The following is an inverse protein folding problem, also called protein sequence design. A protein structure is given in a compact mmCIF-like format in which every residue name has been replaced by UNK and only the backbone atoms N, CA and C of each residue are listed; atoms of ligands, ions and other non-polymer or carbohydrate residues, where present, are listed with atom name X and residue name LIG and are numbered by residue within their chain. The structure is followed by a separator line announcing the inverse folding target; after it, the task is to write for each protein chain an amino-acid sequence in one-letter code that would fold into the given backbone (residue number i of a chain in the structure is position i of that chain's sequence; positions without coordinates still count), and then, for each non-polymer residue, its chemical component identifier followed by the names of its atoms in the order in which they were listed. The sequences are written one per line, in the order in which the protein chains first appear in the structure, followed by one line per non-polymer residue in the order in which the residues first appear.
data_IF_844677414474
#
_entry.id   IF_844677414474
#
_cell.length_a   1.000
_cell.length_b   1.000
_cell.length_c   1.000
_cell.angle_alpha   90.00
_cell.angle_beta   90.00
_cell.angle_gamma   90.00
#
_symmetry.space_group_name_H-M   'P 1'
#
loop_
_entity.id
_entity.type
_entity.pdbx_description
1 polymer ?
#
# COMPACT_ATOMS: atom_id res chain seq x y z
N UNK A 1 -3.22 -10.66 41.40
CA UNK A 1 -4.30 -10.25 42.27
C UNK A 1 -3.75 -9.15 43.15
N UNK A 2 -2.98 -8.30 42.45
CA UNK A 2 -2.63 -6.86 42.93
C UNK A 2 -2.57 -5.37 41.73
N UNK A 3 -3.38 -5.78 40.65
CA UNK A 3 -3.68 -4.62 39.49
C UNK A 3 -4.65 -3.45 40.17
N UNK A 4 -5.32 -3.51 40.78
CA UNK A 4 -6.42 -2.53 41.11
C UNK A 4 -6.05 -1.15 41.98
N UNK A 5 -5.13 -1.14 42.58
CA UNK A 5 -4.72 -0.08 43.85
C UNK A 5 -4.53 0.74 43.07
N UNK A 6 -3.35 0.59 42.33
CA UNK A 6 -2.42 2.21 41.06
C UNK A 6 -3.42 2.90 40.07
N UNK A 7 -4.23 1.80 39.71
CA UNK A 7 -4.70 2.76 38.52
C UNK A 7 -5.97 3.91 38.74
N UNK A 8 -6.65 2.99 39.89
CA UNK A 8 -8.08 3.71 40.34
C UNK A 8 -7.42 5.29 40.85
N UNK A 9 -5.96 5.63 41.67
CA UNK A 9 -5.81 6.47 42.40
C UNK A 9 -5.43 7.59 41.57
N UNK A 10 -4.90 7.05 40.55
CA UNK A 10 -4.14 8.12 38.99
C UNK A 10 -5.81 8.72 38.75
N UNK A 11 -6.66 7.70 38.30
CA UNK A 11 -7.82 7.86 37.37
C UNK A 11 -8.29 9.36 38.06
N UNK A 12 -8.18 8.82 39.94
CA UNK A 12 -8.83 10.04 40.61
C UNK A 12 -8.15 11.51 40.84
N UNK A 13 -7.12 11.40 40.66
CA UNK A 13 -6.30 12.37 40.29
C UNK A 13 -6.35 13.21 38.70
N UNK A 14 -6.07 12.70 37.88
CA UNK A 14 -6.76 13.32 36.55
C UNK A 14 -8.05 13.94 36.12
N UNK A 15 -8.93 13.26 37.38
CA UNK A 15 -10.20 14.31 37.42
C UNK A 15 -9.82 15.20 38.30
N UNK A 16 -9.27 15.20 39.40
CA UNK A 16 -9.10 16.59 40.08
C UNK A 16 -8.08 17.96 39.48
N UNK A 17 -7.08 17.19 38.64
CA UNK A 17 -6.03 17.94 37.71
C UNK A 17 -6.49 17.89 36.46
N UNK A 18 -7.70 17.62 35.87
CA UNK A 18 -8.44 17.81 34.31
C UNK A 18 -7.82 18.85 33.78
N UNK A 19 -8.11 20.15 34.15
CA UNK A 19 -7.46 21.50 33.00
C UNK A 19 -6.51 21.56 32.78
N UNK A 20 -5.10 21.44 34.49
CA UNK A 20 -4.12 21.82 34.02
C UNK A 20 -3.07 20.53 33.80
N UNK A 21 -3.74 19.30 33.62
CA UNK A 21 -3.04 18.36 32.33
C UNK A 21 -3.55 18.23 31.05
N UNK A 22 -4.79 18.52 31.08
CA UNK A 22 -5.39 18.75 29.50
C UNK A 22 -4.69 19.48 29.02
N UNK A 23 -4.44 21.03 29.57
CA UNK A 23 -4.09 22.31 28.90
C UNK A 23 -2.44 21.66 28.16
N UNK A 24 -1.67 21.28 29.45
CA UNK A 24 -0.39 21.21 29.06
C UNK A 24 -0.01 20.01 28.36
N UNK A 25 -0.87 19.20 28.25
CA UNK A 25 -0.72 17.76 26.91
C UNK A 25 -1.32 18.52 25.61
N UNK A 26 -2.54 19.47 25.27
CA UNK A 26 -2.30 20.28 24.59
C UNK A 26 -1.34 21.15 24.07
N UNK A 27 -0.86 21.79 24.87
CA UNK A 27 0.42 22.54 24.40
C UNK A 27 1.25 21.43 23.50
N UNK A 28 1.91 20.62 24.83
CA UNK A 28 2.90 19.41 24.12
C UNK A 28 2.32 19.24 22.80
N UNK A 29 1.54 18.41 22.28
CA UNK A 29 1.40 17.70 21.35
C UNK A 29 1.12 19.13 20.19
N UNK A 30 0.27 19.82 20.61
CA UNK A 30 0.50 21.32 19.33
C UNK A 30 1.92 21.94 19.40
N UNK A 31 3.34 21.40 19.80
CA UNK A 31 4.33 21.56 19.51
C UNK A 31 4.50 21.00 18.42
N UNK A 32 4.22 19.58 18.38
CA UNK A 32 4.81 18.80 16.98
C UNK A 32 3.88 18.59 16.12
N UNK A 33 2.77 19.01 15.89
CA UNK A 33 1.69 18.73 14.85
C UNK A 33 1.20 20.43 14.25
N UNK A 34 1.61 21.17 14.92
CA UNK A 34 1.17 22.75 14.79
C UNK A 34 1.48 22.89 12.68
N UNK A 35 1.64 22.43 12.58
CA UNK A 35 1.89 22.41 10.94
C UNK A 35 0.42 21.76 10.06
N UNK A 36 0.11 20.21 10.94
CA UNK A 36 -0.91 19.56 9.85
C UNK A 36 -2.20 20.06 10.63
N UNK A 37 -2.09 20.30 12.05
CA UNK A 37 -3.46 20.29 12.89
C UNK A 37 -3.54 21.58 13.25
N UNK A 38 -4.82 22.05 13.29
CA UNK A 38 -5.15 23.17 13.61
C UNK A 38 -5.21 23.20 15.67
N UNK A 39 -5.58 24.01 16.61
CA UNK A 39 -5.38 23.76 17.84
C UNK A 39 -6.77 23.46 18.29
N UNK A 40 -7.67 23.97 17.91
CA UNK A 40 -9.08 23.08 18.15
C UNK A 40 -9.48 22.29 17.69
N UNK A 41 -8.93 21.72 16.44
CA UNK A 41 -9.05 19.63 16.16
C UNK A 41 -8.30 19.23 17.34
N UNK A 42 -6.93 19.30 17.39
CA UNK A 42 -6.10 18.65 18.87
C UNK A 42 -6.65 19.01 20.23
N UNK A 43 -6.83 19.92 20.39
CA UNK A 43 -7.89 20.05 21.70
C UNK A 43 -9.31 19.31 21.49
N UNK A 44 -10.14 19.07 20.49
CA UNK A 44 -11.29 18.21 20.33
C UNK A 44 -10.63 17.20 20.69
N UNK A 45 -10.25 16.57 20.06
CA UNK A 45 -9.16 15.17 19.98
C UNK A 45 -9.04 14.92 21.48
N UNK A 46 -7.85 15.79 22.20
CA UNK A 46 -7.21 15.19 23.40
C UNK A 46 -8.24 15.51 24.50
N UNK A 47 -9.76 16.06 24.05
CA UNK A 47 -10.30 15.87 24.91
C UNK A 47 -11.41 14.69 25.15
N UNK A 48 -11.38 14.07 23.99
CA UNK A 48 -12.07 12.76 24.24
C UNK A 48 -11.24 11.67 24.58
N UNK A 49 -10.37 12.21 24.29
CA UNK A 49 -9.44 10.84 24.62
C UNK A 49 -8.95 10.83 25.97
N UNK A 50 -8.96 12.01 26.53
CA UNK A 50 -8.69 12.37 28.20
C UNK A 50 -9.75 11.97 28.94
N UNK A 51 -11.03 11.46 28.27
CA UNK A 51 -12.40 11.31 29.02
C UNK A 51 -12.15 9.56 28.95
N UNK A 52 -11.90 9.17 27.83
CA UNK A 52 -11.62 7.36 27.63
C UNK A 52 -10.54 7.06 28.51
N UNK A 53 -9.51 7.55 28.63
CA UNK A 53 -8.43 7.42 29.18
C UNK A 53 -8.92 7.21 30.86
N UNK A 54 -9.32 8.10 31.46
CA UNK A 54 -9.81 8.55 32.64
C UNK A 54 -10.93 7.43 33.41
N UNK A 55 -11.74 7.34 32.61
CA UNK A 55 -12.90 6.31 32.30
C UNK A 55 -11.98 4.70 32.55
N UNK A 56 -11.64 4.52 31.62
CA UNK A 56 -10.54 3.08 31.44
C UNK A 56 -9.86 3.00 32.75
N UNK A 57 -9.28 3.89 33.13
CA UNK A 57 -8.33 4.00 34.15
C UNK A 57 -8.89 3.42 35.53
N UNK A 58 -10.73 4.31 35.67
CA UNK A 58 -11.37 3.79 36.84
C UNK A 58 -12.06 2.52 36.49
N UNK A 59 -11.39 1.84 36.04
CA UNK A 59 -11.81 0.43 35.51
C UNK A 59 -13.58 0.17 34.89
N UNK A 60 -13.31 0.90 34.15
CA UNK A 60 -14.47 0.79 32.69
C UNK A 60 -14.22 0.21 31.94
N UNK A 61 -14.63 -1.31 31.54
CA UNK A 61 -13.78 -2.10 31.20
C UNK A 61 -14.83 -2.07 29.27
N UNK A 62 -15.98 -1.18 29.21
CA UNK A 62 -16.14 -0.55 28.41
C UNK A 62 -15.65 0.92 27.36
N UNK A 63 -15.26 1.60 28.13
CA UNK A 63 -14.63 2.84 28.02
C UNK A 63 -12.92 2.40 27.70
N UNK A 64 -12.37 1.18 28.07
CA UNK A 64 -10.78 0.39 27.23
C UNK A 64 -11.70 0.17 25.95
N UNK A 65 -12.51 0.14 25.75
CA UNK A 65 -12.35 -0.59 24.08
C UNK A 65 -12.93 0.00 23.32
N UNK A 66 -13.22 1.44 23.75
CA UNK A 66 -14.09 2.83 23.52
C UNK A 66 -12.63 3.49 22.84
N UNK A 67 -11.65 3.23 24.21
CA UNK A 67 -10.48 3.99 23.53
C UNK A 67 -9.49 3.33 22.52
N UNK A 68 -9.57 1.80 22.78
CA UNK A 68 -8.66 1.15 21.32
C UNK A 68 -9.45 1.45 20.35
N UNK A 69 -10.48 1.56 19.97
CA UNK A 69 -11.29 1.74 18.59
C UNK A 69 -10.65 3.41 18.21
N UNK A 70 -11.06 4.61 19.67
CA UNK A 70 -10.65 5.67 19.43
C UNK A 70 -8.98 6.07 18.80
N UNK A 71 -8.21 5.23 19.25
CA UNK A 71 -6.67 5.29 19.04
C UNK A 71 -6.54 5.02 17.78
N UNK A 72 -7.20 3.28 17.57
CA UNK A 72 -7.36 2.84 16.05
C UNK A 72 -7.24 3.74 14.79
N UNK A 73 -8.64 4.30 14.96
CA UNK A 73 -9.34 5.18 14.59
C UNK A 73 -8.14 6.33 13.63
N UNK A 74 -7.89 7.09 14.90
CA UNK A 74 -6.78 8.38 14.93
C UNK A 74 -5.37 8.05 14.27
N UNK A 75 -5.15 6.71 14.58
CA UNK A 75 -3.73 5.98 13.53
C UNK A 75 -3.45 5.91 12.62
N UNK A 76 -5.09 5.57 12.09
CA UNK A 76 -5.49 4.90 10.56
C UNK A 76 -5.77 5.85 9.78
N UNK A 77 -6.31 7.11 10.13
CA UNK A 77 -6.64 8.41 10.00
C UNK A 77 -5.25 9.24 9.75
N UNK A 78 -4.25 9.08 10.69
CA UNK A 78 -2.77 9.70 10.64
C UNK A 78 -2.34 9.25 9.44
N UNK A 79 -1.92 7.45 9.27
CA UNK A 79 -1.28 6.96 8.31
C UNK A 79 -1.42 7.30 7.03
N UNK A 80 -3.12 7.63 6.74
CA UNK A 80 -3.66 8.14 5.68
C UNK A 80 -3.33 9.50 4.96
N UNK A 81 -3.00 10.61 6.54
CA UNK A 81 -2.89 11.72 5.74
C UNK A 81 -1.20 12.01 5.62
N UNK A 82 -0.38 10.61 5.44
CA UNK A 82 1.20 11.33 5.86
C UNK A 82 1.87 12.05 6.56
N UNK A 83 1.26 11.67 8.07
CA UNK A 83 1.38 11.85 9.47
C UNK A 83 2.99 11.04 9.36
N UNK A 84 3.74 11.69 10.54
CA UNK A 84 4.65 10.15 11.06
C UNK A 84 4.55 9.35 12.03
N UNK A 85 5.23 8.31 12.45
CA UNK A 85 4.77 7.71 13.26
C UNK A 85 5.12 8.03 14.76
N UNK A 86 5.83 9.07 14.57
CA UNK A 86 6.39 9.89 16.19
C UNK A 86 5.27 10.78 16.27
N UNK A 87 4.72 11.68 15.21
CA UNK A 87 3.55 12.78 15.18
C UNK A 87 2.43 11.94 15.40
N UNK A 88 2.13 10.99 15.31
CA UNK A 88 0.95 9.63 15.09
C UNK A 88 1.10 9.46 17.38
N UNK A 89 2.27 8.93 17.50
CA UNK A 89 2.20 8.26 18.89
C UNK A 89 2.73 9.45 20.14
N UNK A 90 3.01 10.73 19.92
CA UNK A 90 3.42 12.15 20.78
C UNK A 90 2.49 12.44 21.38
N UNK A 91 0.72 12.16 20.45
CA UNK A 91 -0.66 12.24 20.42
C UNK A 91 -0.67 11.31 22.14
N UNK A 92 -0.36 10.53 22.16
CA UNK A 92 -0.59 9.22 23.56
C UNK A 92 0.71 10.22 24.67
N UNK A 93 1.53 9.88 24.00
CA UNK A 93 3.04 9.84 25.39
C UNK A 93 3.54 10.97 25.64
N UNK A 94 2.92 12.13 25.14
CA UNK A 94 3.01 13.41 26.28
C UNK A 94 2.27 13.76 27.29
N UNK A 95 1.29 12.77 27.26
CA UNK A 95 0.05 12.89 28.58
C UNK A 95 0.96 12.51 30.13
N UNK A 96 2.50 11.54 29.75
CA UNK A 96 3.19 11.52 30.42
C UNK A 96 3.73 12.32 31.52
N UNK A 97 4.25 13.22 30.45
CA UNK A 97 4.78 14.65 30.80
C UNK A 97 4.16 15.46 31.33
N UNK A 98 2.91 15.63 30.90
CA UNK A 98 1.80 16.48 31.60
C UNK A 98 1.67 16.17 32.70
N UNK A 99 1.19 15.15 32.91
CA UNK A 99 0.80 14.11 34.93
C UNK A 99 2.24 14.65 35.12
N UNK A 100 3.03 14.07 34.98
CA UNK A 100 3.93 14.44 35.78
C UNK A 100 5.15 16.08 35.93
N UNK A 101 4.93 16.70 35.29
CA UNK A 101 4.85 18.29 35.73
C UNK A 101 3.66 18.99 36.40
N UNK A 102 2.75 18.39 36.55
CA UNK A 102 1.36 18.60 37.42
C UNK A 102 1.95 18.10 38.57
N UNK A 103 2.30 16.96 39.11
CA UNK A 103 2.82 16.26 40.22
C UNK A 103 3.91 16.58 41.00
N UNK A 104 4.93 17.14 39.72
CA UNK A 104 6.33 18.49 40.88
C UNK A 104 5.59 19.92 41.36
N UNK A 105 4.51 19.93 40.63
CA UNK A 105 4.11 21.44 41.22
C UNK A 105 3.06 21.06 42.16
N UNK A 106 2.83 20.33 42.31
CA UNK A 106 1.31 19.77 43.64
C UNK A 106 2.22 19.50 44.65
N UNK A 107 3.35 18.71 44.06
CA UNK A 107 4.20 17.42 45.03
C UNK A 107 3.44 16.60 46.00
N UNK A 108 2.69 16.37 45.47
CA UNK A 108 1.23 15.39 46.35
C UNK A 108 1.89 13.78 46.59
N UNK A 109 2.71 13.79 47.43
CA UNK A 109 3.26 12.44 47.73
C UNK A 109 2.26 10.81 47.49
N UNK A 110 0.90 10.80 47.57
CA UNK A 110 0.07 9.77 46.56
C UNK A 110 0.11 9.49 45.38
N UNK A 111 0.22 10.63 44.80
CA UNK A 111 0.87 10.68 42.80
C UNK A 111 2.06 9.42 42.70
N UNK A 112 2.71 9.84 43.30
CA UNK A 112 4.32 8.60 42.92
C UNK A 112 3.85 7.38 42.88
N UNK A 113 3.40 6.49 43.80
CA UNK A 113 2.84 5.40 44.22
C UNK A 113 1.84 4.75 42.41
N UNK A 114 1.40 5.31 41.99
CA UNK A 114 0.47 5.12 40.82
C UNK A 114 1.28 5.87 39.46
N UNK A 115 2.14 6.00 39.80
CA UNK A 115 3.02 6.38 38.18
C UNK A 115 3.90 5.66 37.80
N UNK A 116 4.12 4.46 37.59
CA UNK A 116 4.84 3.24 37.19
C UNK A 116 3.60 2.92 36.31
N UNK A 117 2.48 2.86 37.18
CA UNK A 117 1.27 1.82 36.55
C UNK A 117 0.78 2.76 35.59
N UNK A 118 0.47 3.88 35.54
CA UNK A 118 0.02 4.92 35.00
C UNK A 118 0.96 4.68 33.49
N UNK A 119 2.10 5.09 33.59
CA UNK A 119 3.52 5.28 32.72
C UNK A 119 3.19 3.61 31.72
N UNK A 120 3.24 2.50 32.84
CA UNK A 120 2.97 1.42 32.00
C UNK A 120 1.73 1.48 31.08
N UNK A 121 1.04 2.08 31.69
CA UNK A 121 -0.12 1.94 30.79
C UNK A 121 -0.55 3.08 29.38
N UNK A 122 0.14 3.97 29.61
CA UNK A 122 0.15 5.25 28.58
C UNK A 122 1.35 4.21 27.36
N UNK A 123 2.52 3.62 28.08
CA UNK A 123 3.00 2.61 26.80
C UNK A 123 2.61 1.61 25.93
N UNK A 124 1.83 1.09 26.95
CA UNK A 124 0.90 0.32 26.28
C UNK A 124 -0.34 1.06 25.37
N UNK A 125 -0.80 1.95 25.07
CA UNK A 125 -1.52 3.00 24.92
C UNK A 125 -0.71 3.27 23.17
N UNK A 126 0.31 3.87 23.68
CA UNK A 126 1.44 4.14 22.68
C UNK A 126 2.01 3.27 21.61
N UNK A 127 2.05 1.91 22.44
CA UNK A 127 2.73 0.93 21.77
C UNK A 127 1.53 0.37 20.46
N UNK A 128 -0.11 0.10 21.14
CA UNK A 128 -1.06 -0.09 20.06
C UNK A 128 -1.11 0.89 19.10
N UNK A 129 -1.44 2.32 19.18
CA UNK A 129 -1.29 3.52 18.94
C UNK A 129 -0.43 3.16 17.19
N UNK A 130 0.97 2.62 17.43
CA UNK A 130 1.92 2.43 16.42
C UNK A 130 1.96 1.19 15.90
N UNK A 131 1.73 0.57 16.51
CA UNK A 131 0.93 -1.16 15.46
C UNK A 131 -0.23 -0.56 14.74
N UNK A 132 -1.02 -0.27 15.02
CA UNK A 132 -1.92 0.04 14.02
C UNK A 132 -1.61 1.29 12.66
N UNK A 133 -0.74 1.96 13.48
CA UNK A 133 -0.91 3.05 12.65
C UNK A 133 0.31 2.40 11.18
N UNK A 134 1.50 1.42 11.67
CA UNK A 134 2.19 0.65 10.93
C UNK A 134 1.71 -0.38 10.00
N UNK A 135 0.35 -1.20 10.42
CA UNK A 135 -0.58 -2.15 9.87
C UNK A 135 -1.12 -1.18 8.74
N UNK A 136 -1.86 0.00 9.32
CA UNK A 136 -2.43 0.96 8.06
C UNK A 136 -2.02 1.39 7.06
N UNK A 137 -0.63 1.67 7.06
CA UNK A 137 0.92 2.15 6.38
C UNK A 137 1.22 0.98 5.66
N UNK A 138 1.51 -0.12 6.01
CA UNK A 138 1.29 -1.41 5.20
C UNK A 138 0.83 -2.22 4.37
N UNK A 139 -1.04 -1.89 4.34
CA UNK A 139 -2.12 -1.89 4.01
C UNK A 139 -2.41 -0.63 2.47
N UNK A 140 -1.45 0.50 3.06
CA UNK A 140 -2.04 1.53 2.39
C UNK A 140 -0.84 1.37 1.23
N UNK A 141 0.43 0.43 0.95
CA UNK A 141 1.61 0.20 0.64
C UNK A 141 1.14 -1.27 -0.15
N UNK A 142 0.72 -1.85 -0.06
CA UNK A 142 0.17 -2.93 -0.56
C UNK A 142 -0.98 -2.39 -1.44
N UNK A 143 -1.95 -2.15 -1.08
CA UNK A 143 -3.02 -1.35 -2.26
C UNK A 143 -2.42 -0.63 -3.41
N UNK A 144 -1.35 0.51 -2.98
CA UNK A 144 -0.58 1.18 -3.93
C UNK A 144 0.05 0.21 -4.46
N UNK A 145 0.57 -0.69 -4.33
CA UNK A 145 1.87 -2.30 -5.11
C UNK A 145 0.58 -2.32 -5.76
N UNK A 146 -0.63 -2.64 -5.56
CA UNK A 146 -1.34 -3.65 -6.75
C UNK A 146 -2.17 -3.13 -7.40
N UNK A 147 -2.59 -1.59 -7.47
CA UNK A 147 -2.98 -0.57 -8.30
C UNK A 147 -1.90 -0.17 -9.58
N UNK A 148 -0.38 -0.42 -8.86
CA UNK A 148 0.52 0.27 -10.12
C UNK A 148 0.90 -1.17 -10.93
N UNK A 149 0.70 -2.69 -10.19
CA UNK A 149 0.59 -3.45 -10.82
C UNK A 149 -0.84 -3.70 -12.15
N UNK A 150 -1.95 -3.57 -11.93
CA UNK A 150 -3.34 -3.31 -12.49
C UNK A 150 -2.97 -2.37 -13.61
N UNK A 151 -2.43 -1.26 -13.35
CA UNK A 151 -1.99 -0.41 -14.42
C UNK A 151 -0.34 -0.36 -15.35
N UNK A 152 -0.03 -1.72 -15.08
CA UNK A 152 0.96 -1.96 -15.58
C UNK A 152 1.63 -2.18 -17.05
N UNK A 153 0.59 -2.72 -17.48
CA UNK A 153 0.59 -2.95 -18.93
C UNK A 153 -0.83 -3.09 -20.10
N UNK A 154 -1.02 -2.25 -20.35
CA UNK A 154 -2.40 -2.41 -21.40
C UNK A 154 -2.38 -3.21 -22.34
N UNK A 155 -3.69 -3.76 -22.52
CA UNK A 155 -3.64 -4.79 -23.54
C UNK A 155 -4.44 -3.84 -24.46
N UNK A 156 -3.78 -3.37 -25.78
CA UNK A 156 -4.00 -1.88 -26.51
C UNK A 156 -4.98 -2.57 -27.49
N UNK A 157 -6.00 -2.15 -28.45
CA UNK A 157 -6.34 -2.48 -30.03
C UNK A 157 -4.92 -1.53 -31.01
N UNK A 158 -4.70 -2.41 -31.34
CA UNK A 158 -3.81 -1.67 -32.52
C UNK A 158 -4.32 -2.00 -33.97
N UNK A 159 -5.28 -2.19 -34.24
CA UNK A 159 -5.79 -2.66 -35.18
C UNK A 159 -7.61 -3.35 -35.05
N UNK A 160 -8.33 -3.19 -36.11
CA UNK A 160 -9.48 -4.44 -35.99
C UNK A 160 -8.93 -5.65 -36.25
N UNK A 161 -9.01 -6.52 -35.49
CA UNK A 161 -8.76 -7.68 -34.77
C UNK A 161 -7.14 -7.33 -34.42
N UNK A 162 -6.20 -6.92 -34.22
CA UNK A 162 -4.84 -7.08 -33.83
C UNK A 162 -5.04 -6.40 -32.39
N UNK A 163 -4.55 -7.47 -31.58
CA UNK A 163 -4.11 -6.56 -29.90
C UNK A 163 -2.95 -6.37 -29.71
N UNK A 164 -2.44 -5.39 -29.42
CA UNK A 164 -0.97 -5.05 -28.35
C UNK A 164 -0.55 -5.13 -27.12
N UNK A 165 0.38 -5.77 -26.42
CA UNK A 165 0.69 -5.86 -25.56
C UNK A 165 2.24 -5.31 -25.20
N UNK A 166 2.46 -3.98 -24.31
CA UNK A 166 4.12 -4.27 -24.69
C UNK A 166 4.79 -4.04 -23.03
N UNK A 167 5.29 -4.93 -23.10
CA UNK A 167 6.21 -5.20 -22.04
C UNK A 167 7.26 -4.48 -21.42
N UNK A 168 6.82 -3.85 -20.39
CA UNK A 168 8.29 -2.54 -20.41
C UNK A 168 8.74 -2.64 -18.84
N UNK A 169 9.92 -2.97 -18.59
CA UNK A 169 10.59 -2.79 -17.26
C UNK A 169 11.18 -4.63 -16.88
N UNK A 170 11.00 -4.72 -15.87
CA UNK A 170 11.61 -5.83 -14.68
C UNK A 170 10.28 -6.65 -14.86
N UNK A 171 10.20 -7.85 -15.56
CA UNK A 171 9.32 -8.52 -15.99
C UNK A 171 8.91 -9.47 -14.06
N UNK A 172 8.57 -9.18 -13.44
CA UNK A 172 8.24 -10.21 -12.66
C UNK A 172 7.25 -11.23 -12.69
N UNK A 173 7.19 -12.31 -12.08
CA UNK A 173 6.21 -13.42 -12.54
C UNK A 173 4.11 -13.32 -11.94
N UNK A 174 4.63 -12.11 -10.78
CA UNK A 174 3.08 -12.00 -10.50
C UNK A 174 2.44 -11.05 -11.41
N UNK A 175 2.93 -10.07 -11.82
CA UNK A 175 2.56 -8.97 -13.24
C UNK A 175 2.55 -9.82 -14.64
N UNK A 176 3.39 -10.15 -14.89
CA UNK A 176 3.56 -11.27 -16.24
C UNK A 176 2.21 -11.82 -16.05
N UNK A 177 1.91 -12.60 -14.75
CA UNK A 177 0.85 -13.50 -14.70
C UNK A 177 -0.59 -12.53 -14.97
N UNK A 178 -0.76 -11.27 -14.44
CA UNK A 178 -1.63 -10.71 -14.99
C UNK A 178 -1.90 -10.14 -15.93
N UNK A 179 -0.86 -10.21 -16.89
CA UNK A 179 -0.83 -9.20 -18.34
C UNK A 179 -1.29 -10.50 -19.29
N UNK A 180 -0.57 -11.57 -19.02
CA UNK A 180 -1.01 -12.52 -19.85
C UNK A 180 -2.71 -12.94 -19.88
N UNK A 181 -3.07 -13.21 -18.37
CA UNK A 181 -4.52 -13.57 -18.34
C UNK A 181 -5.35 -12.32 -19.19
N UNK A 182 -4.72 -11.01 -18.88
CA UNK A 182 -5.84 -9.73 -19.52
C UNK A 182 -5.88 -9.58 -20.40
N UNK A 183 -4.77 -10.56 -21.62
CA UNK A 183 -4.27 -10.21 -22.65
C UNK A 183 -5.68 -11.53 -23.44
N UNK A 184 -5.35 -12.81 -22.79
CA UNK A 184 -6.38 -13.96 -22.98
C UNK A 184 -7.70 -13.45 -23.13
N UNK A 185 -8.37 -12.80 -22.20
CA UNK A 185 -9.84 -12.64 -22.16
C UNK A 185 -9.71 -11.26 -23.23
N UNK A 186 -8.79 -10.22 -23.08
CA UNK A 186 -9.53 -9.31 -24.34
C UNK A 186 -9.46 -9.79 -25.72
N UNK A 187 -8.89 -11.01 -26.04
CA UNK A 187 -8.56 -11.94 -27.18
C UNK A 187 -10.06 -12.20 -27.28
N UNK A 188 -10.52 -13.21 -26.32
CA UNK A 188 -12.21 -13.49 -25.97
C UNK A 188 -13.17 -12.32 -26.34
N UNK A 189 -13.32 -11.05 -25.36
CA UNK A 189 -14.01 -10.23 -25.53
C UNK A 189 -14.05 -9.23 -26.97
N UNK A 190 -12.96 -9.64 -27.66
CA UNK A 190 -12.65 -8.38 -28.77
C UNK A 190 -12.32 -9.67 -30.41
N UNK A 191 -12.56 -11.01 -30.02
CA UNK A 191 -12.51 -11.29 -31.39
C UNK A 191 -11.64 -11.85 -32.00
N UNK A 192 -10.11 -11.03 -31.29
CA UNK A 192 -9.29 -10.91 -32.20
C UNK A 192 -8.28 -11.83 -32.68
N UNK A 193 -8.08 -12.06 -34.01
CA UNK A 193 -7.20 -13.13 -34.55
C UNK A 193 -6.14 -12.87 -34.40
N UNK A 194 -5.25 -11.90 -33.95
CA UNK A 194 -4.00 -11.56 -33.87
C UNK A 194 -3.64 -10.88 -32.85
N UNK A 195 -2.40 -11.15 -31.98
CA UNK A 195 -2.10 -10.57 -31.02
C UNK A 195 -0.28 -10.41 -31.35
N UNK A 196 0.22 -9.13 -30.75
CA UNK A 196 1.32 -8.40 -30.35
C UNK A 196 1.80 -8.39 -29.65
N UNK A 197 2.92 -9.12 -28.64
CA UNK A 197 3.58 -8.92 -27.42
C UNK A 197 4.92 -8.46 -27.55
N UNK A 198 5.19 -6.90 -26.91
CA UNK A 198 6.06 -6.51 -27.53
C UNK A 198 7.12 -6.65 -26.21
N UNK A 199 8.31 -7.24 -26.17
CA UNK A 199 9.12 -7.14 -25.25
C UNK A 199 10.77 -6.18 -25.30
N UNK A 200 10.49 -5.32 -26.22
CA UNK A 200 11.29 -4.61 -26.56
C UNK A 200 11.83 -3.55 -25.02
N UNK A 201 10.90 -3.55 -23.88
CA UNK A 201 10.84 -3.06 -23.33
C UNK A 201 11.51 -3.57 -21.78
N UNK A 202 12.10 -5.39 -22.34
CA UNK A 202 12.29 -5.94 -20.74
C UNK A 202 13.34 -5.92 -21.02
N UNK A 203 14.53 -5.79 -20.03
CA UNK A 203 15.53 -5.60 -19.41
C UNK A 203 16.32 -7.16 -19.51
N UNK A 204 15.35 -7.92 -18.75
CA UNK A 204 16.34 -9.29 -19.01
C UNK A 204 14.67 -10.33 -18.56
N UNK A 205 14.71 -11.50 -19.32
CA UNK A 205 13.74 -12.57 -19.12
C UNK A 205 14.36 -13.66 -18.20
N UNK A 206 14.04 -13.81 -16.99
CA UNK A 206 13.65 -15.47 -16.58
C UNK A 206 13.56 -16.44 -16.66
N UNK A 207 13.51 -17.48 -16.28
CA UNK A 207 13.07 -18.74 -16.70
C UNK A 207 11.40 -18.91 -16.83
N UNK A 208 10.98 -18.15 -15.53
CA UNK A 208 9.80 -18.22 -14.93
C UNK A 208 8.61 -17.57 -16.13
N UNK A 209 8.90 -15.84 -16.39
CA UNK A 209 8.91 -15.14 -17.21
C UNK A 209 8.38 -15.93 -18.95
N UNK A 210 9.60 -16.47 -18.95
CA UNK A 210 9.61 -17.31 -20.33
C UNK A 210 8.58 -18.10 -20.46
N UNK A 211 7.99 -18.94 -19.36
CA UNK A 211 7.65 -20.03 -19.35
C UNK A 211 5.76 -19.28 -19.42
N UNK A 212 5.76 -18.39 -18.65
CA UNK A 212 4.32 -17.65 -18.63
C UNK A 212 4.11 -17.43 -19.80
N UNK A 213 5.12 -16.87 -20.36
CA UNK A 213 4.69 -16.13 -22.06
C UNK A 213 4.71 -17.11 -23.11
N UNK A 214 5.25 -18.55 -22.80
CA UNK A 214 4.54 -19.13 -24.12
C UNK A 214 3.50 -20.36 -23.71
N UNK A 215 3.52 -20.38 -22.27
CA UNK A 215 1.68 -21.14 -22.37
C UNK A 215 0.94 -20.13 -22.54
N UNK A 216 0.81 -18.80 -22.56
CA UNK A 216 0.09 -17.46 -23.03
C UNK A 216 -0.02 -17.81 -24.72
N UNK A 217 0.91 -17.98 -24.92
CA UNK A 217 0.82 -17.97 -26.55
C UNK A 217 0.33 -19.20 -27.06
N UNK A 218 0.57 -20.32 -26.48
CA UNK A 218 0.07 -21.86 -26.72
C UNK A 218 -1.49 -21.50 -26.19
N UNK A 219 -1.84 -20.86 -25.66
CA UNK A 219 -3.61 -20.55 -25.22
C UNK A 219 -4.15 -19.82 -25.81
N UNK A 220 -3.47 -18.70 -26.25
CA UNK A 220 -4.00 -17.96 -27.37
C UNK A 220 -3.96 -18.25 -28.48
N UNK A 221 -3.36 -19.58 -29.14
CA UNK A 221 -3.05 -20.79 -30.36
C UNK A 221 -4.09 -21.11 -30.27
N UNK A 222 -5.06 -22.20 -29.25
CA UNK A 222 -5.59 -23.05 -28.93
C UNK A 222 -7.06 -22.02 -28.88
N UNK A 223 -7.27 -20.65 -29.12
CA UNK A 223 -8.24 -19.98 -28.77
C UNK A 223 -8.15 -19.36 -30.29
N UNK A 224 -7.77 -19.89 -31.61
CA UNK A 224 -7.72 -19.50 -32.93
C UNK A 224 -6.96 -18.10 -32.83
N UNK A 225 -6.11 -17.66 -32.00
CA UNK A 225 -5.33 -16.22 -32.52
C UNK A 225 -3.81 -16.54 -32.48
N UNK A 226 -2.98 -16.15 -33.80
CA UNK A 226 -1.98 -15.88 -33.88
C UNK A 226 -1.36 -14.84 -33.09
N UNK A 227 -0.24 -15.41 -32.36
CA UNK A 227 0.61 -14.86 -32.02
C UNK A 227 2.19 -13.71 -32.31
N UNK A 228 2.30 -12.91 -32.52
CA UNK A 228 3.60 -12.32 -32.78
C UNK A 228 4.30 -11.72 -31.71
N UNK A 229 5.70 -12.44 -31.56
CA UNK A 229 6.36 -11.52 -30.33
C UNK A 229 7.50 -10.87 -31.13
N UNK A 230 7.41 -9.18 -30.68
CA UNK A 230 8.64 -8.24 -31.13
C UNK A 230 9.76 -7.96 -30.01
N UNK A 231 10.63 -7.33 -30.00
CA UNK A 231 11.35 -6.42 -29.26
C UNK A 231 12.84 -7.98 -28.90
N UNK A 232 12.80 -8.87 -29.52
CA UNK A 232 13.75 -10.31 -29.06
C UNK A 232 15.13 -9.83 -29.32
N UNK A 233 15.64 -9.35 -28.10
CA UNK A 233 17.41 -9.23 -28.47
C UNK A 233 18.47 -10.02 -27.90
N UNK A 234 19.76 -9.93 -28.58
CA UNK A 234 20.20 -11.23 -28.65
C UNK A 234 20.05 -11.94 -27.18
N UNK A 235 20.42 -11.10 -25.67
CA UNK A 235 20.40 -11.71 -24.52
C UNK A 235 18.94 -12.88 -24.19
N UNK A 236 17.96 -12.05 -24.75
CA UNK A 236 16.94 -12.97 -24.62
C UNK A 236 16.58 -13.92 -25.56
N UNK A 237 17.13 -14.05 -27.07
CA UNK A 237 17.37 -15.39 -27.51
C UNK A 237 18.21 -16.40 -26.93
N UNK A 238 19.45 -16.02 -26.10
CA UNK A 238 20.37 -16.98 -25.86
C UNK A 238 19.16 -17.13 -24.87
N UNK A 239 18.23 -16.61 -23.51
CA UNK A 239 18.22 -17.18 -22.11
C UNK A 239 17.54 -18.13 -23.06
N UNK A 240 16.41 -18.57 -24.10
CA UNK A 240 15.45 -19.04 -24.42
C UNK A 240 15.75 -20.22 -24.76
N UNK A 241 17.40 -19.96 -25.64
CA UNK A 241 17.59 -21.55 -26.15
C UNK A 241 18.22 -22.07 -25.04
N UNK A 242 19.20 -21.27 -24.07
CA UNK A 242 19.53 -21.78 -22.52
C UNK A 242 18.53 -22.75 -22.49
N UNK A 243 17.65 -22.55 -22.13
CA UNK A 243 16.62 -23.08 -21.35
C UNK A 243 16.11 -24.25 -22.04
N UNK A 244 16.41 -24.71 -23.00
CA UNK A 244 15.65 -25.74 -23.89
C UNK A 244 14.82 -25.38 -24.27
N UNK A 245 13.50 -24.35 -24.38
CA UNK A 245 12.51 -23.97 -24.87
C UNK A 245 12.44 -23.63 -26.30
N UNK A 246 11.81 -24.63 -26.48
CA UNK A 246 11.11 -24.55 -28.22
C UNK A 246 10.31 -23.41 -29.00
N UNK A 247 10.35 -22.10 -29.32
CA UNK A 247 9.54 -21.63 -29.71
C UNK A 247 8.69 -21.37 -31.25
N UNK A 248 9.59 -23.13 -31.74
CA UNK A 248 8.82 -23.74 -32.43
C UNK A 248 7.97 -22.50 -34.18
N UNK A 249 6.98 -22.87 -34.17
CA UNK A 249 6.44 -21.61 -35.07
C UNK A 249 5.80 -20.13 -34.21
N UNK A 250 6.27 -19.60 -34.29
CA UNK A 250 5.91 -17.94 -33.22
C UNK A 250 7.05 -17.29 -33.76
N UNK A 251 6.04 -16.78 -34.16
CA UNK A 251 6.70 -15.54 -35.24
C UNK A 251 7.28 -14.73 -35.01
N UNK A 252 8.64 -14.22 -34.71
CA UNK A 252 9.31 -13.18 -34.19
C UNK A 252 9.49 -11.87 -35.05
N UNK A 253 9.77 -10.92 -34.53
CA UNK A 253 10.08 -9.71 -35.10
C UNK A 253 11.07 -9.15 -34.60
N UNK A 254 11.52 -8.01 -35.02
CA UNK A 254 12.83 -7.37 -34.83
C UNK A 254 12.29 -6.34 -33.57
N UNK A 255 11.13 -5.33 -34.31
CA UNK A 255 10.30 -4.54 -33.19
C UNK A 255 9.02 -4.46 -33.79
N UNK A 256 8.19 -3.77 -33.23
CA UNK A 256 6.57 -3.35 -32.76
C UNK A 256 5.88 -3.48 -34.22
N UNK A 257 6.89 -2.25 -34.81
CA UNK A 257 6.28 -1.89 -36.58
C UNK A 257 6.30 -3.29 -37.40
N UNK A 258 7.28 -4.09 -37.05
CA UNK A 258 7.93 -5.13 -37.85
C UNK A 258 6.49 -6.26 -38.01
N UNK A 259 6.31 -6.27 -36.28
CA UNK A 259 5.29 -7.37 -35.87
C UNK A 259 3.76 -6.70 -36.63
N UNK A 260 3.08 -5.23 -36.52
CA UNK A 260 1.94 -4.96 -36.55
C UNK A 260 1.85 -4.90 -38.41
N UNK A 261 3.28 -4.74 -39.18
CA UNK A 261 3.16 -4.94 -40.33
C UNK A 261 3.06 -6.15 -40.68
N UNK A 262 3.33 -7.33 -40.17
CA UNK A 262 3.24 -8.66 -40.41
C UNK A 262 1.91 -9.27 -40.36
N UNK A 263 1.29 -8.73 -39.14
CA UNK A 263 -0.47 -8.74 -38.41
C UNK A 263 -1.07 -8.18 -39.90
N UNK A 264 -1.17 -7.10 -39.85
CA UNK A 264 -1.80 -5.92 -40.86
C UNK A 264 -2.09 -7.23 -42.38
N UNK A 265 -0.90 -7.76 -42.90
CA UNK A 265 -0.86 -8.55 -44.15
C UNK A 265 -1.49 -9.49 -44.35
N UNK A 266 -1.62 -10.11 -42.85
CA UNK A 266 -2.43 -11.43 -42.44
C UNK A 266 -3.21 -11.21 -42.60
N UNK A 267 -3.89 -10.23 -41.70
CA UNK A 267 -5.45 -9.69 -42.03
C UNK A 267 -6.02 -9.20 -43.62
N UNK A 268 -5.59 -9.17 -44.62
CA UNK A 268 -5.74 -8.85 -45.28
C UNK A 268 -5.61 -7.14 -46.07
N UNK A 269 -4.88 -6.46 -44.59
CA UNK A 269 -4.63 -5.15 -45.12
C UNK A 269 -3.22 -4.58 -45.17
N UNK A 270 -3.21 -3.92 -46.57
CA UNK A 270 -1.98 -3.54 -46.97
C UNK A 270 -2.12 -2.32 -46.76
N UNK A 271 -0.85 -1.98 -45.65
CA UNK A 271 -0.43 -0.28 -45.75
C UNK A 271 0.55 0.47 -47.28
N UNK A 272 0.19 1.06 -47.19
CA UNK A 272 0.89 2.07 -48.73
C UNK A 272 1.24 3.23 -47.99
N UNK A 273 2.82 3.74 -48.46
CA UNK A 273 3.40 4.98 -48.57
C UNK A 273 2.83 5.51 -49.74
N UNK A 274 1.96 6.61 -49.57
CA UNK A 274 1.91 7.51 -50.53
C UNK A 274 2.70 8.45 -50.71
N UNK A 275 3.46 8.19 -51.83
CA UNK A 275 4.58 8.96 -52.90
C UNK A 275 4.02 10.64 -52.86
N UNK A 276 4.38 11.34 -51.91
CA UNK A 276 4.10 13.28 -51.76
C UNK A 276 3.30 13.67 -50.77
N UNK A 277 3.67 13.28 -49.38
CA UNK A 277 3.03 13.78 -47.82
C UNK A 277 5.18 13.90 -47.28
#
# INVERSE_FOLDING_TARGET
MTEGSGGGHIAELLRIWREPVLGRWIELVGTSVRTRMTEREIRAELTELYGLIVRALGGDGTAAGELRAALAEISRGRARQGFSPTETAIGVFALKQALYEQIRTTRDERAYGGLIHFSAYVDELGLATFEDYAAAREQIIADQAEQLLELSTPVVKLWDGILGVPLVGTLDSARTQVVMETLLQSLVDTGSRFAVIDITGVSAVDTEVAQHLLKTVMAARLMGTECVISGVRPQIAQTIVTLGIEFGDIVTKADLADALAYTLRRAGVRAVREAGA
#
